data_IF_365361148475
#
_entry.id   IF_365361148475
#
_cell.length_a   1.000
_cell.length_b   1.000
_cell.length_c   1.000
_cell.angle_alpha   90.00
_cell.angle_beta   90.00
_cell.angle_gamma   90.00
#
_symmetry.space_group_name_H-M   'P 1'
#
loop_
_entity.id
_entity.type
_entity.pdbx_description
1 polymer ?
#
# COMPACT_ATOMS: atom_id res chain seq x y z
N UNK A 1 21.13 10.86 -16.08
CA UNK A 1 21.88 10.39 -14.62
C UNK A 1 21.96 12.29 -14.29
N UNK A 2 21.38 11.84 -12.98
CA UNK A 2 20.67 13.43 -12.59
C UNK A 2 20.85 12.89 -11.14
N UNK A 3 20.86 13.76 -9.74
CA UNK A 3 20.06 13.99 -8.69
C UNK A 3 18.92 14.41 -8.31
N UNK A 4 18.31 13.95 -7.12
CA UNK A 4 17.12 14.27 -7.08
C UNK A 4 16.84 13.87 -5.41
N UNK A 5 15.81 14.08 -5.11
CA UNK A 5 15.22 14.24 -3.76
C UNK A 5 14.11 12.24 -3.59
N UNK A 6 14.60 12.56 -2.36
CA UNK A 6 13.69 10.74 -1.84
C UNK A 6 12.35 11.31 -1.86
N UNK A 7 11.24 10.40 -1.87
CA UNK A 7 9.86 11.00 -2.15
C UNK A 7 9.53 11.26 -0.94
N UNK A 8 10.13 11.48 0.48
CA UNK A 8 9.44 11.54 2.14
C UNK A 8 10.80 11.39 3.07
N UNK A 9 11.90 11.35 2.69
CA UNK A 9 12.85 10.50 3.56
C UNK A 9 13.55 11.81 3.93
N UNK A 10 13.84 11.81 5.66
CA UNK A 10 14.42 12.65 6.23
C UNK A 10 15.43 12.01 7.14
N UNK A 11 16.71 12.04 7.09
CA UNK A 11 17.84 12.17 7.48
C UNK A 11 17.84 12.71 8.96
N UNK A 12 18.05 11.91 9.91
CA UNK A 12 17.80 12.43 11.76
C UNK A 12 19.49 12.66 12.11
N UNK A 13 20.11 13.56 12.30
CA UNK A 13 20.65 13.34 12.88
C UNK A 13 21.00 13.97 14.28
N UNK A 14 21.89 12.83 14.90
CA UNK A 14 22.04 13.28 16.55
C UNK A 14 22.73 14.30 16.57
N UNK A 15 22.16 15.11 18.47
CA UNK A 15 22.74 15.91 18.58
C UNK A 15 24.00 15.70 18.94
N UNK A 16 24.97 16.97 18.62
CA UNK A 16 26.44 17.10 18.79
C UNK A 16 27.32 16.50 17.55
N UNK A 17 26.86 15.56 16.47
CA UNK A 17 27.51 14.89 15.40
C UNK A 17 27.41 16.06 14.18
N UNK A 18 28.14 15.77 13.44
CA UNK A 18 28.60 16.53 11.97
C UNK A 18 28.00 15.66 11.13
N UNK A 19 27.31 16.37 10.30
CA UNK A 19 26.39 15.27 8.60
C UNK A 19 27.88 15.03 7.69
N UNK A 20 28.88 15.71 8.00
CA UNK A 20 30.24 15.34 7.13
C UNK A 20 30.95 14.13 7.40
N UNK A 21 30.82 13.63 8.56
CA UNK A 21 31.49 12.63 9.08
C UNK A 21 30.04 11.62 8.73
N UNK A 22 29.28 11.43 8.38
CA UNK A 22 28.71 10.02 7.69
C UNK A 22 28.68 10.38 5.58
N UNK A 23 27.89 11.74 5.78
CA UNK A 23 27.68 12.02 3.67
C UNK A 23 27.97 13.15 3.65
N UNK A 24 28.82 13.89 2.87
CA UNK A 24 28.65 15.22 2.07
C UNK A 24 27.29 15.61 2.31
N UNK A 25 26.64 16.84 2.05
CA UNK A 25 25.57 17.62 1.13
C UNK A 25 25.70 18.41 0.17
N UNK A 26 24.28 18.37 -0.21
CA UNK A 26 24.23 19.00 -1.90
C UNK A 26 22.87 19.51 -1.89
N UNK A 27 22.03 20.59 -2.99
CA UNK A 27 21.14 20.46 -3.78
C UNK A 27 20.57 19.81 -4.23
N UNK A 28 19.44 19.06 -4.53
CA UNK A 28 18.93 18.46 -5.41
C UNK A 28 18.71 18.77 -6.27
N UNK A 29 19.23 18.27 -8.07
CA UNK A 29 19.50 18.71 -9.14
C UNK A 29 20.33 19.81 -9.31
N UNK A 30 21.45 20.15 -8.56
CA UNK A 30 21.80 21.79 -8.22
C UNK A 30 20.97 22.63 -8.16
N UNK A 31 19.91 22.73 -7.73
CA UNK A 31 18.73 24.09 -7.42
C UNK A 31 19.23 24.58 -6.56
N UNK A 32 19.76 25.85 -6.76
CA UNK A 32 20.26 26.20 -5.30
C UNK A 32 19.64 27.77 -4.66
N UNK A 33 17.81 27.39 -5.32
CA UNK A 33 17.10 27.95 -5.05
C UNK A 33 16.32 27.52 -4.02
N UNK A 34 16.06 26.56 -3.65
CA UNK A 34 15.75 25.44 -2.85
C UNK A 34 16.00 25.24 -1.72
N UNK A 35 15.17 25.64 -0.60
CA UNK A 35 16.03 25.53 0.68
C UNK A 35 16.31 24.00 1.48
N UNK A 36 15.83 23.04 0.31
CA UNK A 36 16.68 21.37 0.96
C UNK A 36 17.38 21.33 0.46
N UNK A 37 18.03 20.69 1.20
CA UNK A 37 19.15 20.30 1.54
C UNK A 37 19.71 18.46 1.48
N UNK A 38 20.25 17.84 0.21
CA UNK A 38 20.52 16.34 0.83
C UNK A 38 21.70 15.89 1.00
N UNK A 39 21.37 14.90 1.36
CA UNK A 39 22.46 13.98 1.54
C UNK A 39 23.35 13.46 0.25
N UNK A 40 24.25 13.66 0.17
CA UNK A 40 25.02 13.27 -1.38
C UNK A 40 25.13 11.36 -1.96
N UNK A 41 24.98 10.92 -0.49
CA UNK A 41 25.01 9.62 -0.70
C UNK A 41 23.27 8.93 -0.37
N UNK A 42 22.82 8.35 -1.36
CA UNK A 42 21.49 7.93 -0.84
C UNK A 42 21.29 7.14 0.63
N UNK A 43 20.38 6.87 0.53
CA UNK A 43 20.41 6.55 2.50
C UNK A 43 20.29 4.66 2.60
N UNK A 44 20.56 4.18 1.22
CA UNK A 44 21.19 2.71 1.23
C UNK A 44 22.25 2.58 2.06
N UNK A 45 23.38 3.81 1.53
CA UNK A 45 24.82 3.97 1.87
C UNK A 45 24.91 4.62 3.35
N UNK A 46 23.76 4.64 4.27
CA UNK A 46 24.23 5.74 5.26
C UNK A 46 22.63 4.93 6.34
N UNK A 47 22.20 4.09 6.00
CA UNK A 47 20.91 3.60 7.15
C UNK A 47 21.31 2.67 7.97
N UNK A 48 22.70 2.03 8.16
CA UNK A 48 23.45 1.67 9.27
C UNK A 48 23.63 2.67 10.22
N UNK A 49 23.72 3.95 9.80
CA UNK A 49 24.26 5.04 10.48
C UNK A 49 23.32 6.13 11.11
N UNK A 50 22.70 6.45 10.46
CA UNK A 50 21.40 7.50 10.97
C UNK A 50 20.23 7.22 10.72
N UNK A 51 19.15 7.42 11.59
CA UNK A 51 17.85 6.90 11.53
C UNK A 51 17.23 7.84 10.38
N UNK A 52 16.30 7.05 9.54
CA UNK A 52 14.93 8.09 8.79
C UNK A 52 13.83 7.97 9.30
N UNK A 53 13.29 9.26 8.97
CA UNK A 53 11.56 9.22 9.28
C UNK A 53 11.37 9.21 7.56
N UNK A 54 10.31 8.33 7.54
CA UNK A 54 9.96 8.39 5.95
C UNK A 54 8.20 8.79 6.34
N UNK A 55 8.18 10.55 5.62
CA UNK A 55 6.99 11.43 5.95
C UNK A 55 6.74 11.04 3.84
N UNK A 56 6.11 10.45 3.96
CA UNK A 56 5.51 10.04 2.57
C UNK A 56 4.26 10.83 1.90
N UNK A 57 3.91 10.88 1.19
CA UNK A 57 2.86 11.65 0.72
C UNK A 57 1.86 10.52 0.86
N UNK A 58 0.66 10.12 0.25
CA UNK A 58 -0.43 9.25 0.09
C UNK A 58 -1.29 9.88 -0.09
N UNK A 59 -2.43 9.29 -1.10
CA UNK A 59 -4.43 9.72 -0.86
C UNK A 59 -5.17 9.21 -0.15
N UNK A 60 -4.57 8.20 0.33
CA UNK A 60 -5.81 7.70 1.30
C UNK A 60 -5.81 8.24 2.27
N UNK A 61 -5.15 9.07 3.04
CA UNK A 61 -5.68 10.01 4.46
C UNK A 61 -6.51 11.22 3.31
N UNK A 62 -6.25 11.76 2.57
CA UNK A 62 -7.24 12.88 2.10
C UNK A 62 -8.02 12.63 1.53
N UNK A 63 -8.49 11.39 1.07
CA UNK A 63 -9.68 10.72 0.80
C UNK A 63 -10.50 9.98 2.14
N UNK A 64 -10.12 9.90 2.64
CA UNK A 64 -10.90 9.56 4.51
C UNK A 64 -11.47 10.70 4.96
N UNK A 65 -10.03 12.00 5.04
CA UNK A 65 -10.50 12.94 5.75
C UNK A 65 -11.64 13.74 4.85
N UNK A 66 -11.57 13.86 3.59
CA UNK A 66 -12.98 14.32 2.61
C UNK A 66 -14.02 13.46 3.25
N UNK A 67 -14.20 12.27 2.97
CA UNK A 67 -15.34 10.97 3.22
C UNK A 67 -15.60 11.91 4.69
N UNK A 68 -15.18 12.05 5.87
CA UNK A 68 -15.29 12.30 7.21
C UNK A 68 -15.95 14.01 7.12
N UNK A 69 -15.26 14.57 6.61
CA UNK A 69 -15.65 16.42 6.00
C UNK A 69 -16.82 16.29 5.39
N UNK A 70 -17.50 15.65 4.55
CA UNK A 70 -18.85 15.47 4.05
C UNK A 70 -19.61 14.62 4.57
N UNK A 71 -19.45 13.82 5.44
CA UNK A 71 -20.45 13.37 5.61
C UNK A 71 -20.48 13.30 7.76
N UNK A 72 -19.77 13.75 8.12
CA UNK A 72 -19.71 13.67 9.33
C UNK A 72 -19.20 12.63 10.39
N UNK A 73 -19.20 11.47 9.48
CA UNK A 73 -18.83 10.38 10.48
C UNK A 73 -17.51 10.08 10.65
N UNK A 74 -16.96 9.44 12.17
CA UNK A 74 -15.53 9.21 12.98
C UNK A 74 -15.20 8.25 11.98
N UNK A 75 -14.10 8.51 10.93
CA UNK A 75 -13.85 6.98 10.45
C UNK A 75 -13.50 5.95 11.17
N UNK A 76 -12.79 6.17 12.50
CA UNK A 76 -12.24 5.42 13.52
C UNK A 76 -13.22 4.55 13.85
N UNK A 77 -14.66 5.06 13.97
CA UNK A 77 -16.09 4.13 14.86
C UNK A 77 -16.55 2.94 13.68
N UNK A 78 -15.77 3.29 12.09
CA UNK A 78 -16.27 2.47 10.88
C UNK A 78 -16.03 0.95 11.79
N UNK A 79 -17.24 -0.06 11.71
CA UNK A 79 -16.69 -1.23 11.75
C UNK A 79 -15.78 -1.98 11.01
N UNK A 80 -15.09 -3.11 10.87
CA UNK A 80 -14.03 -3.89 10.09
C UNK A 80 -14.91 -5.02 9.51
N UNK A 81 -15.80 -5.58 10.36
CA UNK A 81 -16.82 -6.66 9.77
C UNK A 81 -17.88 -6.52 9.35
N UNK A 82 -18.68 -5.37 8.51
CA UNK A 82 -19.63 -4.93 8.18
C UNK A 82 -20.35 -5.86 6.88
N UNK A 83 -21.28 -6.85 6.63
CA UNK A 83 -21.23 -7.75 5.78
C UNK A 83 -21.13 -6.92 4.60
N UNK A 84 -22.07 -5.61 4.46
CA UNK A 84 -22.31 -5.25 3.47
C UNK A 84 -21.36 -4.75 2.93
N UNK A 85 -20.13 -4.19 3.54
CA UNK A 85 -18.80 -3.63 3.17
C UNK A 85 -18.03 -4.85 2.48
N UNK A 86 -17.61 -5.58 3.22
CA UNK A 86 -17.24 -7.23 3.23
C UNK A 86 -17.62 -7.54 1.33
N UNK A 87 -19.43 -7.50 1.13
CA UNK A 87 -19.98 -8.26 0.21
C UNK A 87 -19.11 -7.23 -1.33
N UNK A 88 -18.71 -5.71 -0.87
CA UNK A 88 -17.80 -5.70 -2.09
C UNK A 88 -16.88 -6.16 -3.03
N UNK A 89 -15.83 -7.35 -1.99
CA UNK A 89 -15.28 -8.34 -2.80
C UNK A 89 -15.75 -9.66 -2.61
N UNK A 90 -17.26 -9.91 -2.95
CA UNK A 90 -17.87 -11.30 -3.50
C UNK A 90 -18.69 -11.00 -4.58
N UNK A 91 -18.94 -9.93 -4.28
CA UNK A 91 -20.15 -9.39 -5.86
C UNK A 91 -20.08 -7.93 -6.48
N UNK A 92 -21.67 -7.28 -6.76
CA UNK A 92 -22.15 -5.89 -6.85
C UNK A 92 -23.03 -6.01 -5.99
N UNK A 93 -23.33 -6.62 -5.09
CA UNK A 93 -24.58 -6.45 -4.39
C UNK A 93 -25.17 -5.17 -3.67
N UNK A 94 -23.85 -5.29 -2.75
CA UNK A 94 -23.93 -3.96 -2.16
C UNK A 94 -23.82 -2.35 -2.84
N UNK A 95 -23.74 -2.07 -4.09
CA UNK A 95 -23.71 -1.18 -5.08
C UNK A 95 -25.19 -1.12 -5.71
N UNK A 96 -26.07 -2.72 -5.33
CA UNK A 96 -27.26 -2.16 -6.16
C UNK A 96 -27.10 -2.39 -7.70
N UNK A 97 -26.12 -2.99 -8.68
CA UNK A 97 -26.09 -2.77 -9.82
C UNK A 97 -25.57 -3.96 -10.19
N UNK A 98 -25.80 -4.81 -11.29
CA UNK A 98 -25.02 -6.00 -12.27
C UNK A 98 -23.52 -5.64 -12.39
N UNK A 99 -23.07 -6.76 -12.59
CA UNK A 99 -21.81 -6.52 -13.54
C UNK A 99 -22.03 -6.19 -15.03
N UNK A 100 -22.38 -5.98 -15.61
CA UNK A 100 -22.96 -5.42 -17.06
C UNK A 100 -22.78 -4.14 -16.67
N UNK A 101 -23.66 -3.86 -15.83
CA UNK A 101 -23.15 -2.15 -15.86
C UNK A 101 -22.03 -1.45 -15.81
N UNK A 102 -21.29 -2.21 -15.21
CA UNK A 102 -19.29 -2.18 -14.95
C UNK A 102 -18.69 -3.05 -15.52
N UNK A 103 -19.27 -3.14 -16.98
CA UNK A 103 -17.69 -3.65 -17.86
C UNK A 103 -17.54 -4.78 -17.83
N UNK A 104 -18.73 -5.67 -17.17
CA UNK A 104 -18.29 -6.75 -16.83
C UNK A 104 -17.92 -7.37 -15.43
N UNK A 105 -17.16 -6.13 -14.43
CA UNK A 105 -16.38 -6.88 -13.47
C UNK A 105 -17.28 -7.18 -12.48
N UNK A 106 -16.90 -8.54 -12.04
CA UNK A 106 -18.18 -9.28 -11.06
C UNK A 106 -17.96 -8.62 -9.93
N UNK A 107 -17.02 -7.71 -9.38
CA UNK A 107 -16.95 -7.49 -7.55
C UNK A 107 -17.25 -5.53 -7.59
N UNK A 108 -17.72 -5.53 -6.57
CA UNK A 108 -17.87 -3.76 -5.74
C UNK A 108 -16.12 -3.34 -5.83
N UNK A 109 -15.38 -3.70 -5.77
CA UNK A 109 -14.21 -3.13 -5.87
C UNK A 109 -13.35 -1.93 -6.80
N UNK A 110 -13.97 -1.85 -7.41
CA UNK A 110 -13.65 -0.99 -7.79
C UNK A 110 -13.57 0.57 -7.34
N UNK A 111 -12.23 1.65 -7.58
CA UNK A 111 -11.82 2.38 -7.08
C UNK A 111 -11.90 2.20 -5.43
N UNK A 112 -11.23 1.03 -4.98
CA UNK A 112 -10.90 0.52 -3.56
C UNK A 112 -9.60 0.74 -3.80
N UNK A 113 -8.88 1.45 -3.26
CA UNK A 113 -6.97 1.50 -2.70
C UNK A 113 -6.64 0.10 -3.02
N UNK A 114 -5.75 -0.55 -3.60
CA UNK A 114 -4.95 -1.75 -4.16
C UNK A 114 -5.90 -2.64 -4.44
N UNK A 115 -7.26 -3.14 -4.01
CA UNK A 115 -8.11 -3.94 -4.68
C UNK A 115 -8.83 -3.51 -5.81
N UNK A 116 -8.88 -2.56 -6.70
CA UNK A 116 -9.53 -1.99 -7.53
C UNK A 116 -8.66 -1.76 -8.64
N UNK A 117 -7.54 -3.03 -8.88
CA UNK A 117 -6.78 -3.18 -10.13
C UNK A 117 -7.25 -4.76 -10.41
N UNK A 118 -7.17 -4.91 -11.67
CA UNK A 118 -7.56 -6.38 -12.73
C UNK A 118 -6.94 -7.58 -11.66
N UNK A 119 -5.42 -6.95 -11.80
CA UNK A 119 -4.63 -8.22 -11.00
C UNK A 119 -5.15 -8.59 -9.53
N UNK A 120 -5.31 -7.53 -8.55
CA UNK A 120 -5.81 -7.48 -7.12
C UNK A 120 -7.49 -8.21 -7.38
N UNK A 121 -8.27 -7.99 -8.38
CA UNK A 121 -9.21 -8.88 -8.04
C UNK A 121 -9.52 -10.07 -8.45
N UNK A 122 -8.46 -9.87 -9.65
CA UNK A 122 -8.53 -11.65 -9.46
C UNK A 122 -8.24 -12.44 -8.90
N UNK A 123 -7.26 -12.11 -7.73
CA UNK A 123 -6.82 -12.90 -6.41
C UNK A 123 -7.88 -13.10 -5.80
N UNK A 124 -9.04 -11.92 -5.82
CA UNK A 124 -10.09 -12.05 -4.56
C UNK A 124 -11.11 -12.85 -5.16
N UNK A 125 -11.21 -13.15 -6.31
CA UNK A 125 -11.79 -14.04 -7.09
C UNK A 125 -11.83 -15.38 -6.72
N UNK A 126 -10.34 -15.37 -6.83
CA UNK A 126 -9.57 -16.60 -6.82
C UNK A 126 -9.48 -17.26 -5.34
N UNK A 127 -9.51 -16.43 -4.28
CA UNK A 127 -9.31 -16.68 -2.95
C UNK A 127 -10.41 -16.47 -2.37
N UNK A 128 -11.62 -16.21 -2.77
CA UNK A 128 -12.63 -15.94 -2.34
C UNK A 128 -13.00 -15.58 -0.36
N UNK A 129 -12.45 -14.27 -0.09
CA UNK A 129 -12.49 -14.07 1.28
C UNK A 129 -13.36 -14.22 2.13
N UNK A 130 -13.50 -14.56 3.21
CA UNK A 130 -14.64 -14.44 4.13
C UNK A 130 -14.60 -13.95 5.41
N UNK A 131 -13.04 -13.07 5.87
CA UNK A 131 -13.09 -12.56 6.79
C UNK A 131 -11.97 -11.16 6.47
N UNK A 132 -12.37 -10.24 7.48
CA UNK A 132 -11.50 -9.07 6.90
C UNK A 132 -9.90 -9.25 7.07
N UNK A 133 -9.52 -10.65 8.40
CA UNK A 133 -8.04 -11.56 8.08
C UNK A 133 -7.68 -11.41 6.29
N UNK A 134 -8.68 -12.57 5.56
CA UNK A 134 -8.39 -12.76 4.37
C UNK A 134 -7.94 -11.39 3.59
N UNK A 135 -8.66 -10.44 3.62
CA UNK A 135 -8.01 -9.26 2.74
C UNK A 135 -6.85 -8.65 3.57
N UNK A 136 -6.37 -8.88 4.56
CA UNK A 136 -4.97 -8.64 4.82
C UNK A 136 -3.88 -9.11 4.22
N UNK A 137 -4.14 -10.74 4.19
CA UNK A 137 -3.34 -11.57 3.31
C UNK A 137 -3.35 -11.89 1.77
N UNK A 138 -4.53 -11.23 1.28
CA UNK A 138 -4.42 -11.21 -0.04
C UNK A 138 -3.58 -9.32 -0.40
N UNK A 139 -3.84 -8.78 0.21
CA UNK A 139 -3.02 -7.44 0.15
C UNK A 139 -1.77 -7.67 0.07
N UNK A 140 -0.96 -8.93 1.20
CA UNK A 140 0.11 -8.92 0.91
C UNK A 140 0.89 -9.86 -0.13
N UNK A 141 -0.23 -10.76 -0.65
CA UNK A 141 0.05 -11.63 -1.52
C UNK A 141 0.03 -10.87 -2.84
N UNK A 142 -0.70 -9.86 -3.09
CA UNK A 142 -0.76 -8.90 -4.77
C UNK A 142 0.49 -7.83 -3.96
N UNK A 143 1.68 -7.96 -3.39
CA UNK A 143 2.96 -6.82 -3.58
C UNK A 143 3.87 -7.78 -2.98
N UNK A 144 4.42 -8.17 -4.74
CA UNK A 144 5.60 -8.79 -4.78
C UNK A 144 5.70 -9.68 -5.99
N UNK A 145 7.30 -9.50 -6.54
CA UNK A 145 7.30 -10.91 -7.69
C UNK A 145 7.41 -12.07 -6.88
N UNK A 146 6.84 -12.75 -7.71
CA UNK A 146 7.10 -14.01 -7.48
C UNK A 146 6.06 -14.95 -5.69
N UNK A 147 5.50 -14.13 -5.31
CA UNK A 147 4.48 -13.95 -4.10
C UNK A 147 3.37 -15.02 -4.84
N UNK A 148 2.22 -14.16 -5.53
CA UNK A 148 1.05 -14.96 -5.71
C UNK A 148 1.58 -15.88 -7.59
N UNK A 149 1.23 -15.50 -8.28
CA UNK A 149 1.28 -15.77 -9.75
C UNK A 149 3.33 -16.89 -9.01
N UNK A 150 2.57 -18.54 -9.79
CA UNK A 150 3.11 -19.69 -9.89
C UNK A 150 3.74 -19.87 -8.40
N UNK A 151 3.09 -19.54 -7.56
CA UNK A 151 3.43 -19.59 -5.99
C UNK A 151 2.78 -19.76 -5.30
N UNK A 152 1.83 -18.74 -4.54
CA UNK A 152 0.92 -18.65 -3.73
C UNK A 152 -0.80 -19.19 -4.17
N UNK A 153 -0.56 -19.13 -5.96
CA UNK A 153 -1.67 -19.47 -6.43
C UNK A 153 -2.13 -20.56 -6.58
N UNK A 154 -0.56 -21.25 -7.04
CA UNK A 154 -0.52 -22.56 -7.44
C UNK A 154 -0.98 -23.21 -5.89
N UNK A 155 -0.42 -23.25 -5.32
CA UNK A 155 -0.46 -24.08 -3.87
C UNK A 155 -2.14 -24.29 -3.57
N UNK A 156 -3.56 -22.76 -3.88
CA UNK A 156 -4.41 -22.91 -3.44
C UNK A 156 -5.20 -23.44 -4.67
N UNK A 157 -5.00 -22.92 -5.72
CA UNK A 157 -5.48 -23.91 -7.10
C UNK A 157 -5.37 -25.31 -6.81
N UNK A 158 -4.38 -26.16 -6.38
CA UNK A 158 -4.32 -27.90 -6.03
C UNK A 158 -4.90 -28.16 -4.71
N UNK A 159 -5.72 -26.88 -3.87
CA UNK A 159 -5.53 -27.48 -2.54
C UNK A 159 -4.62 -27.94 -1.71
N UNK A 160 -3.48 -27.65 -1.80
CA UNK A 160 -2.66 -27.50 -1.00
C UNK A 160 -2.30 -26.62 0.33
N UNK A 161 -2.58 -25.35 -0.43
CA UNK A 161 -2.92 -24.28 0.66
C UNK A 161 -4.69 -23.77 0.57
N UNK A 162 -4.83 -23.24 1.84
CA UNK A 162 -5.72 -22.29 1.98
C UNK A 162 -5.06 -20.69 2.01
N UNK A 163 -6.20 -19.83 1.42
CA UNK A 163 -5.51 -18.40 1.99
C UNK A 163 -5.17 -18.15 3.02
N UNK A 164 -5.78 -18.37 4.23
CA UNK A 164 -5.13 -18.37 5.26
C UNK A 164 -3.83 -19.45 6.00
N UNK A 165 -3.23 -20.48 5.07
CA UNK A 165 -2.16 -21.29 5.26
C UNK A 165 -0.90 -21.00 4.73
N UNK A 166 -1.18 -19.56 3.13
CA UNK A 166 -0.18 -19.13 2.45
C UNK A 166 0.78 -18.24 3.01
N UNK A 167 1.92 -18.15 2.91
CA UNK A 167 2.90 -17.18 3.11
C UNK A 167 2.90 -16.09 2.48
N UNK A 168 1.96 -15.22 3.08
CA UNK A 168 1.19 -14.00 2.47
C UNK A 168 1.77 -12.14 3.88
N UNK A 169 2.74 -13.04 4.73
CA UNK A 169 3.63 -11.82 4.94
C UNK A 169 4.54 -11.86 5.65
N UNK A 170 5.78 -11.29 6.28
CA UNK A 170 7.34 -11.26 6.24
C UNK A 170 7.33 -12.44 7.58
N UNK A 171 6.24 -11.78 8.50
CA UNK A 171 6.17 -12.13 10.32
C UNK A 171 6.12 -13.50 10.28
#
# INVERSE_FOLDING_TARGET
RTTGQHPGGIVVLPVGEEINTFTPVQHPANDMTTATVTTHFDYHSIDHNLLKLDILGHDDPTMIRMLQDLTGLDPQTIPLDDQTVMSLFMNTSALGVEPEDINGIPLGCLGIPEFGTDFAMQMVIDAKPTEFSDLIRISGLSHGTDVWLGNAQTLIEQGIATISTAICTRD
#
